data_IF_881408617505
#
_entry.id   IF_881408617505
#
_cell.length_a   1.000
_cell.length_b   1.000
_cell.length_c   1.000
_cell.angle_alpha   90.00
_cell.angle_beta   90.00
_cell.angle_gamma   90.00
#
_symmetry.space_group_name_H-M   'P 1'
#
loop_
_entity.id
_entity.type
_entity.pdbx_description
1 polymer ?
#
# COMPACT_ATOMS: atom_id res chain seq x y z
N UNK A 1 15.40 4.12 -2.09
CA UNK A 1 16.88 3.30 -2.72
C UNK A 1 17.31 3.26 -1.42
N UNK A 2 17.96 4.36 -0.16
CA UNK A 2 18.29 3.63 1.04
C UNK A 2 17.89 2.66 1.61
N UNK A 3 16.75 2.16 1.71
CA UNK A 3 16.12 1.26 2.76
C UNK A 3 16.50 -0.11 2.17
N UNK A 4 16.36 0.07 0.71
CA UNK A 4 16.50 -1.61 0.28
C UNK A 4 18.11 -1.79 -0.34
N UNK A 5 19.05 -0.69 0.55
CA UNK A 5 20.57 -1.20 0.61
C UNK A 5 20.59 -1.86 2.34
N UNK A 6 19.73 -1.49 2.69
CA UNK A 6 19.57 -1.71 4.51
C UNK A 6 19.26 -2.99 4.37
N UNK A 7 17.78 -3.45 3.65
CA UNK A 7 17.47 -4.70 3.73
C UNK A 7 18.58 -5.70 2.98
N UNK A 8 19.37 -5.09 2.02
CA UNK A 8 20.22 -6.06 1.56
C UNK A 8 21.28 -6.18 2.13
N UNK A 9 21.87 -5.27 2.98
CA UNK A 9 22.52 -5.43 3.78
C UNK A 9 22.20 -6.37 4.94
N UNK A 10 21.24 -6.35 5.33
CA UNK A 10 20.60 -7.20 6.50
C UNK A 10 20.47 -8.71 5.98
N UNK A 11 20.44 -9.10 4.95
CA UNK A 11 19.94 -10.36 4.17
C UNK A 11 21.23 -11.32 4.33
N UNK A 12 22.31 -10.06 3.66
CA UNK A 12 24.11 -10.82 3.59
C UNK A 12 24.33 -10.72 5.13
N UNK A 13 24.00 -9.68 6.09
CA UNK A 13 24.59 -10.54 7.31
C UNK A 13 23.31 -11.44 7.93
N UNK A 14 22.37 -11.70 7.52
CA UNK A 14 21.97 -12.77 8.41
C UNK A 14 22.61 -14.16 7.68
N UNK A 15 23.67 -13.81 6.20
CA UNK A 15 24.17 -15.31 5.75
C UNK A 15 23.34 -16.23 4.77
N UNK A 16 22.33 -15.48 4.73
CA UNK A 16 21.38 -15.72 3.25
C UNK A 16 21.63 -16.55 2.17
N UNK A 17 22.62 -15.71 1.52
CA UNK A 17 23.68 -15.88 0.55
C UNK A 17 24.90 -16.61 1.06
N UNK A 18 24.95 -17.43 2.19
CA UNK A 18 26.41 -18.26 2.05
C UNK A 18 27.19 -17.67 3.01
N UNK A 19 28.22 -18.58 3.22
CA UNK A 19 29.41 -18.61 3.58
C UNK A 19 30.99 -19.17 2.85
N UNK A 20 31.52 -18.64 1.87
CA UNK A 20 31.55 -17.38 1.44
C UNK A 20 30.28 -16.84 0.78
N UNK A 21 30.09 -15.55 0.83
CA UNK A 21 28.89 -14.94 -0.08
C UNK A 21 28.71 -15.01 -1.45
N UNK A 22 27.65 -16.12 -1.47
CA UNK A 22 27.11 -16.21 -2.74
C UNK A 22 26.95 -14.54 -4.09
N UNK A 23 27.64 -13.82 -4.55
CA UNK A 23 27.57 -12.91 -5.32
C UNK A 23 26.31 -13.48 -6.49
N UNK A 24 26.51 -14.63 -7.14
CA UNK A 24 24.95 -14.49 -8.20
C UNK A 24 23.83 -14.32 -7.10
N UNK A 25 23.34 -15.24 -5.88
CA UNK A 25 22.11 -15.08 -5.15
C UNK A 25 22.12 -13.59 -4.89
N UNK A 26 23.39 -12.90 -4.53
CA UNK A 26 22.75 -11.35 -3.94
C UNK A 26 22.27 -10.99 -5.34
N UNK A 27 22.92 -10.98 -6.41
CA UNK A 27 22.60 -10.49 -7.72
C UNK A 27 21.17 -10.48 -8.18
N UNK A 28 21.17 -11.86 -8.07
CA UNK A 28 19.39 -12.36 -8.14
C UNK A 28 18.46 -11.91 -7.55
N UNK A 29 18.98 -11.74 -6.31
CA UNK A 29 18.18 -11.17 -5.17
C UNK A 29 17.73 -9.77 -5.33
N UNK A 30 18.79 -9.01 -6.02
CA UNK A 30 18.87 -7.35 -6.30
C UNK A 30 17.96 -7.03 -7.49
N UNK A 31 18.11 -7.99 -8.59
CA UNK A 31 17.30 -8.08 -9.76
C UNK A 31 15.90 -8.26 -9.49
N UNK A 32 15.54 -8.97 -8.39
CA UNK A 32 13.53 -9.09 -7.76
C UNK A 32 13.78 -7.72 -7.58
N UNK A 33 14.37 -7.65 -6.54
CA UNK A 33 13.62 -6.04 -5.67
C UNK A 33 13.58 -4.68 -6.62
N UNK A 34 13.79 -4.97 -7.86
CA UNK A 34 14.50 -3.97 -8.57
C UNK A 34 12.99 -4.14 -9.93
N UNK A 35 12.97 -5.31 -10.15
CA UNK A 35 11.94 -6.31 -11.16
C UNK A 35 10.50 -5.34 -10.29
N UNK A 36 10.23 -5.55 -9.33
CA UNK A 36 9.27 -5.34 -8.21
C UNK A 36 9.27 -3.45 -8.20
N UNK A 37 10.32 -2.76 -8.16
CA UNK A 37 10.10 -1.70 -8.37
C UNK A 37 9.79 -1.00 -9.59
N UNK A 38 10.37 -1.15 -11.00
CA UNK A 38 10.08 -0.92 -12.35
C UNK A 38 8.80 -1.95 -12.85
N UNK A 39 8.31 -2.34 -12.35
CA UNK A 39 6.77 -3.30 -12.52
C UNK A 39 5.78 -2.10 -12.08
N UNK A 40 5.78 -1.48 -10.95
CA UNK A 40 5.15 -0.56 -10.34
C UNK A 40 5.01 0.79 -10.84
N UNK A 41 6.33 1.04 -11.53
CA UNK A 41 6.95 2.64 -12.32
C UNK A 41 5.70 2.64 -12.84
N UNK A 42 4.67 3.85 -13.39
CA UNK A 42 3.91 4.22 -15.16
C UNK A 42 2.82 3.14 -14.92
N UNK A 43 2.66 1.71 -14.01
CA UNK A 43 1.09 1.88 -13.92
C UNK A 43 -0.08 2.93 -13.61
N UNK A 44 -0.87 3.09 -14.48
CA UNK A 44 -1.83 3.71 -13.95
C UNK A 44 -2.90 2.93 -12.99
N UNK A 45 -2.82 4.09 -11.80
CA UNK A 45 -3.23 3.59 -10.57
C UNK A 45 -5.21 3.60 -10.50
N UNK A 46 -5.44 2.56 -10.37
CA UNK A 46 -7.27 2.82 -9.82
C UNK A 46 -7.80 2.69 -8.38
N UNK A 47 -8.53 3.37 -7.89
CA UNK A 47 -8.54 3.60 -6.85
C UNK A 47 -10.48 2.98 -6.90
N UNK A 48 -10.34 2.08 -6.10
CA UNK A 48 -11.50 1.76 -5.67
C UNK A 48 -12.31 2.20 -4.60
N UNK A 49 -13.39 2.48 -4.25
CA UNK A 49 -14.12 2.64 -3.26
C UNK A 49 -14.69 2.01 -2.09
N UNK A 50 -14.26 1.93 -1.21
CA UNK A 50 -14.58 0.98 0.10
C UNK A 50 -15.67 1.70 0.49
N UNK A 51 -15.77 2.95 1.31
CA UNK A 51 -16.78 3.65 2.24
C UNK A 51 -16.47 5.02 2.73
N UNK A 52 -17.15 5.66 2.80
CA UNK A 52 -17.08 7.06 3.24
C UNK A 52 -17.17 7.05 5.05
N UNK A 53 -16.09 7.86 5.17
CA UNK A 53 -15.95 8.27 6.48
C UNK A 53 -16.41 9.62 7.14
N UNK A 54 -17.14 9.78 8.40
CA UNK A 54 -18.10 10.66 8.57
C UNK A 54 -17.44 11.29 10.23
N UNK A 55 -16.89 12.54 10.05
CA UNK A 55 -16.71 12.41 11.45
C UNK A 55 -17.57 12.85 12.21
N UNK A 56 -18.05 12.23 13.23
CA UNK A 56 -18.69 12.20 14.19
C UNK A 56 -18.20 12.41 15.20
N UNK A 57 -19.18 12.72 16.57
CA UNK A 57 -18.69 13.36 18.05
C UNK A 57 -17.86 12.62 18.34
N UNK A 58 -16.70 12.10 18.12
CA UNK A 58 -15.87 11.25 19.17
C UNK A 58 -14.21 10.79 17.90
N UNK A 59 -13.55 9.78 18.58
CA UNK A 59 -12.65 9.10 17.84
C UNK A 59 -13.13 7.84 16.71
N UNK A 60 -13.72 8.26 16.08
CA UNK A 60 -14.99 7.26 15.80
C UNK A 60 -15.59 7.41 14.28
N UNK A 61 -15.04 7.52 12.86
CA UNK A 61 -15.06 7.69 11.87
C UNK A 61 -17.06 7.26 10.77
N UNK A 62 -17.38 6.90 11.62
CA UNK A 62 -18.67 5.75 11.32
C UNK A 62 -19.53 5.25 12.33
N UNK A 63 -20.58 5.66 13.03
CA UNK A 63 -21.62 4.79 13.49
C UNK A 63 -22.92 4.47 12.65
N UNK A 64 -22.75 3.98 11.42
CA UNK A 64 -23.57 3.77 10.44
C UNK A 64 -23.59 2.12 10.18
N UNK A 65 -24.86 1.51 9.02
CA UNK A 65 -24.79 -0.11 8.81
C UNK A 65 -23.74 -0.10 7.70
N UNK A 66 -23.12 -0.50 7.12
CA UNK A 66 -22.17 -1.28 6.18
C UNK A 66 -23.35 -1.70 5.09
N UNK A 67 -23.75 -1.43 3.91
CA UNK A 67 -25.21 -1.93 3.01
C UNK A 67 -24.51 -3.27 2.24
N UNK A 68 -23.33 -3.32 2.14
CA UNK A 68 -22.70 -4.62 1.45
C UNK A 68 -21.63 -5.18 1.73
N UNK A 69 -21.34 -6.57 1.32
CA UNK A 69 -20.07 -6.94 1.85
C UNK A 69 -18.85 -6.72 0.61
N UNK A 70 -18.49 -6.06 0.79
CA UNK A 70 -17.04 -5.97 -0.27
C UNK A 70 -15.80 -7.04 0.33
N UNK A 71 -15.33 -7.15 -1.04
CA UNK A 71 -13.75 -7.84 -0.87
C UNK A 71 -12.59 -7.53 -1.09
N UNK A 72 -11.68 -7.15 -0.51
CA UNK A 72 -10.68 -6.22 -0.85
C UNK A 72 -9.37 -7.84 -1.18
N UNK A 73 -8.73 -7.71 -2.49
CA UNK A 73 -8.02 -8.35 -3.07
C UNK A 73 -6.72 -8.96 -1.63
N UNK A 74 -5.79 -9.41 -2.10
CA UNK A 74 -4.67 -9.48 -1.37
C UNK A 74 -3.35 -8.47 -2.05
N UNK A 75 -2.55 -8.24 -1.52
CA UNK A 75 -1.63 -7.42 -1.56
C UNK A 75 -1.87 -5.82 -2.29
N UNK A 76 -3.10 -5.42 -1.89
CA UNK A 76 -3.25 -3.92 -2.58
C UNK A 76 -2.86 -3.15 -1.31
N UNK A 77 -2.85 -2.03 -1.87
CA UNK A 77 -2.53 -0.84 -0.56
C UNK A 77 -4.12 -0.35 -0.75
N UNK A 78 -4.26 -0.46 1.23
CA UNK A 78 -5.36 0.64 1.45
C UNK A 78 -5.17 2.12 1.77
N UNK A 79 -5.75 2.88 1.25
CA UNK A 79 -5.68 4.55 1.54
C UNK A 79 -6.77 4.81 2.21
N UNK A 80 -6.29 5.76 2.85
CA UNK A 80 -7.87 6.96 3.61
C UNK A 80 -7.28 8.30 3.03
N UNK A 81 -8.63 8.48 2.40
CA UNK A 81 -8.47 9.92 1.26
C UNK A 81 -9.11 11.03 2.34
N UNK A 82 -8.55 11.77 2.69
CA UNK A 82 -9.22 12.75 3.46
C UNK A 82 -10.20 13.49 2.11
N UNK A 83 -11.11 14.12 2.77
CA UNK A 83 -12.04 15.25 1.71
C UNK A 83 -12.13 16.49 2.81
N UNK A 84 -12.27 17.67 2.04
CA UNK A 84 -12.47 19.12 2.15
C UNK A 84 -13.95 19.06 2.07
N UNK A 85 -14.98 18.92 2.99
CA UNK A 85 -16.06 18.80 2.96
C UNK A 85 -16.71 20.82 2.68
N UNK A 86 -17.86 21.38 2.03
CA UNK A 86 -18.27 22.34 2.44
C UNK A 86 -18.70 22.42 2.82
N UNK A 87 -18.49 24.14 3.94
CA UNK A 87 -18.96 24.25 5.26
C UNK A 87 -20.62 24.57 4.87
N UNK A 88 -21.40 24.41 5.62
CA UNK A 88 -22.74 23.90 5.74
C UNK A 88 -23.55 22.81 4.72
N UNK A 89 -22.58 22.15 4.59
CA UNK A 89 -22.89 20.66 3.54
C UNK A 89 -22.71 19.62 4.49
N UNK A 90 -23.63 18.58 4.26
CA UNK A 90 -23.62 17.11 4.57
C UNK A 90 -22.56 16.46 3.96
N UNK A 91 -21.55 16.23 3.77
CA UNK A 91 -20.06 15.63 3.09
C UNK A 91 -19.45 15.02 4.25
N UNK A 92 -19.07 13.70 3.67
CA UNK A 92 -17.61 12.92 3.98
C UNK A 92 -16.71 13.20 4.71
N UNK A 93 -16.00 12.86 5.59
CA UNK A 93 -14.25 13.78 5.56
C UNK A 93 -13.25 13.48 5.16
N UNK A 94 -14.25 11.58 5.01
CA UNK A 94 -12.75 11.34 4.37
C UNK A 94 -13.54 9.73 4.00
N UNK A 95 -12.54 9.13 2.75
CA UNK A 95 -12.88 7.89 2.38
C UNK A 95 -11.70 6.69 2.32
N UNK A 96 -12.25 5.19 2.36
CA UNK A 96 -11.45 4.33 2.34
C UNK A 96 -11.29 4.08 0.92
N UNK A 97 -10.78 3.76 0.26
CA UNK A 97 -10.06 3.16 -1.02
C UNK A 97 -9.10 2.37 -1.18
N UNK A 98 -9.12 1.08 -2.08
CA UNK A 98 -7.97 0.48 -1.92
C UNK A 98 -7.48 0.56 -3.64
N UNK A 99 -6.11 0.29 -3.84
CA UNK A 99 -5.40 0.54 -5.24
C UNK A 99 -4.81 -0.75 -5.78
N UNK A 100 -5.17 -0.48 -7.30
CA UNK A 100 -4.69 -1.31 -8.17
C UNK A 100 -3.71 -1.21 -9.35
N UNK A 101 -3.39 -1.28 -10.02
CA UNK A 101 -2.98 -1.20 -11.16
C UNK A 101 -3.01 -2.00 -12.61
N UNK A 102 -3.85 -1.10 -13.62
CA UNK A 102 -3.76 -1.74 -14.66
C UNK A 102 -2.37 -2.23 -15.45
N UNK A 103 -2.56 -3.99 -15.72
CA UNK A 103 -1.72 -4.53 -16.15
C UNK A 103 -0.90 -4.40 -17.31
#
# INVERSE_FOLDING_TARGET
>A
MQNYVEEMNRRMASGEFGNPVDMFAVNAAWAEIMEKEVSGRGKKSNYHSVCSLWNDSGKVLLSGRTQEQVTIPEGVKVLVLRREPEEGTRQPNAAIVYVTYDD
#
